data_IF_019443587385
#
_entry.id   IF_019443587385
#
_cell.length_a   1.000
_cell.length_b   1.000
_cell.length_c   1.000
_cell.angle_alpha   90.00
_cell.angle_beta   90.00
_cell.angle_gamma   90.00
#
_symmetry.space_group_name_H-M   'P 1'
#
loop_
_entity.id
_entity.type
_entity.pdbx_description
1 polymer ?
#
# COMPACT_ATOMS: atom_id res chain seq x y z
N UNK A 1 5.66 17.86 -15.43
CA UNK A 1 4.44 17.38 -14.33
C UNK A 1 4.84 17.44 -12.98
N UNK A 2 4.44 17.79 -11.96
CA UNK A 2 4.92 17.85 -10.88
C UNK A 2 3.81 17.18 -9.94
N UNK A 3 4.78 15.62 -9.24
CA UNK A 3 4.13 15.43 -7.95
C UNK A 3 4.32 15.70 -6.78
N UNK A 4 3.20 16.03 -6.12
CA UNK A 4 3.43 16.71 -4.85
C UNK A 4 2.29 15.74 -3.73
N UNK A 5 2.53 15.74 -2.40
CA UNK A 5 1.91 15.05 -1.26
C UNK A 5 2.12 15.82 0.53
N UNK A 6 0.89 16.16 0.86
CA UNK A 6 0.67 16.75 2.06
C UNK A 6 1.00 15.82 3.35
N UNK A 7 1.32 16.25 4.35
CA UNK A 7 1.40 15.28 5.52
C UNK A 7 0.11 15.49 6.46
N UNK A 8 -0.74 14.48 6.47
CA UNK A 8 -1.94 14.61 7.66
C UNK A 8 -1.67 13.83 8.84
N UNK A 9 -2.71 14.00 9.43
CA UNK A 9 -3.01 13.60 10.85
C UNK A 9 -4.20 12.37 10.70
N UNK A 10 -4.75 12.63 9.66
CA UNK A 10 -5.54 11.27 9.15
C UNK A 10 -4.70 10.10 8.84
N UNK A 11 -4.63 9.28 9.63
CA UNK A 11 -3.27 8.33 9.94
C UNK A 11 -4.07 6.91 10.37
N UNK A 12 -5.49 6.97 10.05
CA UNK A 12 -5.87 5.32 10.49
C UNK A 12 -5.77 5.03 11.60
N UNK A 13 -5.26 5.27 12.78
CA UNK A 13 -5.33 5.25 14.18
C UNK A 13 -6.63 5.41 13.91
N UNK A 14 -7.40 4.68 15.03
CA UNK A 14 -8.82 4.63 15.53
C UNK A 14 -9.71 4.25 14.67
N UNK A 15 -9.37 3.01 13.61
CA UNK A 15 -10.33 2.24 12.71
C UNK A 15 -10.87 3.30 11.57
N UNK A 16 -10.06 4.27 11.08
CA UNK A 16 -10.43 5.32 10.18
C UNK A 16 -9.82 5.19 8.88
N UNK A 17 -10.25 5.30 7.89
CA UNK A 17 -9.42 4.93 6.75
C UNK A 17 -8.35 6.05 6.55
N UNK A 18 -6.72 5.32 6.36
CA UNK A 18 -5.94 6.98 6.51
C UNK A 18 -6.26 7.85 4.74
N UNK A 19 -5.85 8.95 4.63
CA UNK A 19 -5.38 9.46 3.71
C UNK A 19 -4.28 9.81 3.08
N UNK A 20 -3.85 10.14 1.66
CA UNK A 20 -2.70 10.21 1.41
C UNK A 20 -1.76 11.31 2.70
N UNK A 21 -0.29 10.88 2.36
CA UNK A 21 0.21 11.41 3.78
C UNK A 21 -0.34 11.36 5.06
N UNK A 22 -1.14 10.54 5.52
CA UNK A 22 -1.17 10.56 7.07
C UNK A 22 -0.64 9.24 7.75
N UNK A 23 0.76 10.32 7.95
CA UNK A 23 1.97 10.02 8.54
C UNK A 23 2.42 10.43 9.54
N UNK A 24 1.46 11.40 10.10
CA UNK A 24 1.63 11.95 11.76
C UNK A 24 0.78 11.61 12.76
N UNK A 25 0.68 12.12 13.49
CA UNK A 25 -0.19 12.06 14.80
C UNK A 25 0.08 12.92 15.47
N UNK A 26 -1.05 13.41 16.47
CA UNK A 26 -1.08 14.43 17.92
C UNK A 26 -1.12 13.45 18.64
N UNK A 27 0.03 13.35 19.64
CA UNK A 27 -0.23 12.77 20.60
C UNK A 27 -1.06 13.29 21.93
N UNK A 28 -1.18 12.94 23.01
CA UNK A 28 -2.27 13.47 24.20
C UNK A 28 -0.86 15.18 25.03
N UNK A 29 -1.29 15.92 24.86
CA UNK A 29 -1.04 17.20 25.16
C UNK A 29 -0.09 17.12 26.51
N UNK A 30 -0.70 16.33 27.25
CA UNK A 30 0.26 16.16 29.02
C UNK A 30 1.50 15.34 28.84
N UNK A 31 1.25 14.59 27.55
CA UNK A 31 3.42 14.10 27.70
C UNK A 31 4.45 15.41 27.31
N UNK A 32 3.84 16.63 26.82
CA UNK A 32 4.45 17.54 26.37
C UNK A 32 4.45 18.87 27.26
N UNK A 33 4.09 18.62 28.08
CA UNK A 33 3.61 19.91 29.24
C UNK A 33 2.45 20.96 28.69
N UNK A 34 1.49 20.24 27.88
CA UNK A 34 0.72 20.85 27.49
C UNK A 34 0.64 21.77 25.61
N UNK A 35 2.21 21.92 25.35
CA UNK A 35 2.44 21.58 24.29
C UNK A 35 1.63 21.19 22.93
N UNK A 36 0.85 21.67 21.65
CA UNK A 36 0.59 20.82 20.52
C UNK A 36 1.52 20.16 19.68
N UNK A 37 1.68 18.94 19.83
CA UNK A 37 3.32 18.68 18.60
C UNK A 37 2.42 17.63 17.91
N UNK A 38 2.61 17.45 16.92
CA UNK A 38 2.91 16.38 15.37
C UNK A 38 3.97 15.45 15.28
N UNK A 39 4.08 14.35 15.84
CA UNK A 39 4.93 13.56 15.66
C UNK A 39 4.30 12.13 14.18
N UNK A 40 5.59 11.76 14.01
CA UNK A 40 5.46 10.71 12.76
C UNK A 40 4.57 9.33 13.46
N UNK A 41 4.25 8.80 12.61
CA UNK A 41 3.37 7.41 13.81
C UNK A 41 4.58 6.58 13.48
N UNK A 42 4.49 5.91 14.72
CA UNK A 42 5.57 4.75 14.82
C UNK A 42 4.90 3.52 15.98
N UNK A 43 4.92 2.55 15.08
CA UNK A 43 4.37 1.72 16.18
C UNK A 43 5.56 0.24 15.64
N UNK A 44 6.02 0.20 17.55
CA UNK A 44 5.65 0.38 18.44
C UNK A 44 5.64 2.55 18.84
N UNK A 45 4.66 3.08 19.37
CA UNK A 45 4.94 4.24 19.44
C UNK A 45 6.26 5.01 20.41
N UNK A 46 6.95 4.23 20.60
CA UNK A 46 8.25 4.46 21.40
C UNK A 46 9.19 3.11 20.76
N UNK A 47 10.83 3.65 20.46
CA UNK A 47 10.79 5.61 20.06
C UNK A 47 10.27 5.73 18.63
N UNK A 48 10.42 6.81 18.48
CA UNK A 48 9.50 7.49 17.81
C UNK A 48 10.74 7.44 16.46
N UNK A 49 10.26 6.46 15.31
CA UNK A 49 10.88 6.63 14.15
C UNK A 49 10.24 7.52 12.76
N UNK A 50 11.13 8.04 12.45
CA UNK A 50 10.95 8.51 11.12
C UNK A 50 11.07 7.48 9.60
N UNK A 51 10.73 6.24 9.73
CA UNK A 51 11.19 5.43 8.74
C UNK A 51 9.50 5.81 7.64
N UNK A 52 8.15 5.65 7.69
CA UNK A 52 7.18 5.99 7.21
C UNK A 52 7.60 7.36 6.59
N UNK A 53 8.20 8.49 7.14
CA UNK A 53 8.58 9.46 6.40
C UNK A 53 9.65 9.63 5.32
N UNK A 54 10.46 8.32 5.59
CA UNK A 54 11.58 8.28 4.87
C UNK A 54 11.62 7.47 3.36
N UNK A 55 10.70 6.36 3.79
CA UNK A 55 9.95 5.86 2.61
C UNK A 55 8.69 6.28 2.20
N UNK A 56 8.20 7.18 2.68
CA UNK A 56 7.47 8.25 1.68
C UNK A 56 8.43 9.15 0.91
N UNK A 57 9.53 9.65 1.25
CA UNK A 57 10.70 10.30 0.32
C UNK A 57 11.36 9.55 -0.41
N UNK A 58 11.58 8.31 0.05
CA UNK A 58 11.83 7.39 -1.59
C UNK A 58 11.13 6.81 -2.24
N UNK A 59 9.80 6.70 -2.00
CA UNK A 59 9.13 7.08 -3.35
C UNK A 59 8.47 8.58 -4.21
N UNK A 60 8.27 9.26 -3.10
CA UNK A 60 8.35 11.10 -3.77
C UNK A 60 9.26 11.34 -4.77
N UNK A 61 10.57 11.33 -4.36
CA UNK A 61 11.49 11.65 -5.08
C UNK A 61 12.31 10.91 -5.77
N UNK A 62 13.13 9.75 -5.77
CA UNK A 62 13.89 9.04 -6.49
C UNK A 62 12.72 8.44 -7.19
N UNK A 63 11.92 7.43 -6.99
CA UNK A 63 10.83 6.69 -7.63
C UNK A 63 9.28 7.79 -8.03
N UNK A 64 9.62 8.63 -8.00
CA UNK A 64 8.07 9.70 -8.87
C UNK A 64 7.44 9.22 -9.92
N UNK A 65 8.07 8.39 -10.80
CA UNK A 65 7.88 7.87 -12.08
C UNK A 65 6.46 7.13 -11.47
N UNK A 66 6.30 6.31 -10.42
CA UNK A 66 5.39 5.77 -10.31
C UNK A 66 3.87 6.66 -10.04
N UNK A 67 4.41 7.87 -9.42
CA UNK A 67 3.27 8.56 -9.41
C UNK A 67 2.75 9.53 -10.59
N UNK A 68 3.32 9.74 -11.43
CA UNK A 68 3.34 10.22 -12.76
C UNK A 68 1.88 9.45 -13.61
N UNK A 69 2.62 8.02 -13.60
CA UNK A 69 1.87 6.88 -14.37
C UNK A 69 0.23 6.70 -13.59
N UNK A 70 0.09 7.40 -12.44
CA UNK A 70 -1.11 7.11 -11.70
C UNK A 70 -1.91 5.98 -12.08
N UNK A 71 -1.00 4.93 -11.63
CA UNK A 71 -1.80 3.66 -11.30
C UNK A 71 -3.44 3.29 -10.53
N UNK A 72 -3.97 2.69 -11.66
CA UNK A 72 -4.82 1.92 -10.68
C UNK A 72 -4.62 0.93 -10.33
N UNK A 73 -4.86 0.75 -8.67
CA UNK A 73 -4.52 -0.38 -8.50
C UNK A 73 -5.93 -1.45 -7.38
N UNK A 74 -5.72 -2.98 -8.03
CA UNK A 74 -6.73 -4.11 -7.66
C UNK A 74 -6.10 -4.67 -6.41
N UNK A 75 -7.25 -4.62 -4.99
CA UNK A 75 -6.28 -6.30 -4.47
C UNK A 75 -7.41 -6.87 -4.63
N UNK A 76 -7.16 -8.08 -4.44
CA UNK A 76 -8.28 -9.09 -4.51
C UNK A 76 -7.55 -9.90 -2.97
N UNK A 77 -8.35 -10.65 -2.30
CA UNK A 77 -7.70 -11.73 -1.37
C UNK A 77 -8.60 -12.73 -1.39
N UNK A 78 -7.66 -13.66 -2.36
CA UNK A 78 -8.11 -15.02 -2.74
C UNK A 78 -7.39 -15.93 -1.54
N UNK A 79 -7.71 -16.06 -0.44
CA UNK A 79 -6.60 -17.05 0.44
C UNK A 79 -6.24 -16.51 1.85
N UNK A 80 -5.98 -15.43 1.02
CA UNK A 80 -4.95 -14.52 2.59
C UNK A 80 -5.43 -14.26 4.24
N UNK A 81 -5.14 -14.02 5.30
CA UNK A 81 -6.14 -13.86 6.30
C UNK A 81 -6.94 -12.80 6.46
N UNK A 82 -7.98 -12.84 6.87
CA UNK A 82 -9.30 -11.94 7.01
C UNK A 82 -8.85 -10.83 7.18
N UNK A 83 -9.07 -9.05 6.48
CA UNK A 83 -8.47 -8.26 6.68
C UNK A 83 -7.37 -7.61 6.07
N UNK A 84 -6.40 -8.38 5.52
CA UNK A 84 -4.66 -8.27 5.17
C UNK A 84 -4.79 -7.31 3.39
N UNK A 85 -6.16 -7.72 2.33
CA UNK A 85 -6.35 -6.65 1.62
C UNK A 85 -6.57 -5.16 1.95
N UNK A 86 -7.28 -5.43 3.32
CA UNK A 86 -7.87 -3.80 3.45
C UNK A 86 -6.22 -3.31 4.64
N UNK A 87 -5.45 -4.04 5.01
CA UNK A 87 -4.10 -3.55 5.48
C UNK A 87 -3.42 -3.20 4.17
N UNK A 88 -3.63 -3.63 3.54
CA UNK A 88 -2.54 -3.40 2.83
C UNK A 88 -3.16 -2.46 1.54
N UNK A 89 -4.03 -2.27 1.26
CA UNK A 89 -4.89 -0.93 0.78
C UNK A 89 -4.89 0.14 1.52
N UNK A 90 -5.21 0.29 2.65
CA UNK A 90 -4.54 1.14 3.46
C UNK A 90 -3.18 1.75 3.79
N UNK A 91 -2.27 0.81 3.53
CA UNK A 91 -0.88 1.34 3.76
C UNK A 91 -0.45 2.25 1.94
N UNK A 92 -0.76 1.14 1.33
CA UNK A 92 -0.93 2.16 -0.35
C UNK A 92 -1.44 3.05 0.03
N UNK A 93 -2.47 3.74 0.35
CA UNK A 93 -3.70 4.93 0.39
C UNK A 93 -2.71 5.95 1.21
N UNK A 94 -2.50 5.21 1.96
CA UNK A 94 -1.14 6.52 2.87
C UNK A 94 -0.21 6.81 2.57
N UNK A 95 0.63 5.87 1.41
CA UNK A 95 1.70 6.53 0.45
C UNK A 95 1.45 7.35 -0.67
N UNK A 96 0.20 7.56 -1.17
CA UNK A 96 -0.74 8.34 -2.17
C UNK A 96 -1.37 7.52 -3.65
N UNK A 97 -1.10 6.25 -3.49
CA UNK A 97 -1.64 5.41 -4.37
C UNK A 97 -2.90 5.53 -4.65
N UNK A 98 -3.67 4.88 -5.47
CA UNK A 98 -5.26 4.66 -5.78
C UNK A 98 -5.40 3.40 -6.03
N UNK A 99 -6.27 3.24 -4.66
CA UNK A 99 -6.57 1.96 -4.76
C UNK A 99 -7.90 2.05 -5.31
N UNK A 100 -8.39 1.39 -6.36
CA UNK A 100 -9.45 0.82 -6.76
C UNK A 100 -10.47 0.18 -6.30
N UNK A 101 -9.95 -0.37 -5.87
CA UNK A 101 -10.75 -2.23 -6.04
C UNK A 101 -9.86 -2.59 -4.51
N UNK A 102 -10.94 -3.39 -3.79
CA UNK A 102 -10.78 -4.12 -3.17
C UNK A 102 -11.57 -5.04 -2.54
N UNK A 103 -11.47 -6.51 -2.56
CA UNK A 103 -12.01 -7.29 -2.47
C UNK A 103 -11.81 -9.00 -2.09
N UNK A 104 -12.61 -9.53 -2.12
CA UNK A 104 -12.03 -11.00 -1.89
C UNK A 104 -12.28 -11.34 -3.76
N UNK A 105 -11.44 -12.58 -3.66
CA UNK A 105 -11.83 -13.03 -5.24
C UNK A 105 -12.65 -13.50 -5.62
N UNK A 106 -13.75 -13.26 -6.12
CA UNK A 106 -15.04 -13.96 -6.75
C UNK A 106 -14.78 -14.95 -7.64
N UNK A 107 -13.88 -14.55 -8.77
CA UNK A 107 -13.71 -15.57 -9.81
C UNK A 107 -12.56 -16.55 -9.89
N UNK A 108 -11.34 -16.38 -8.50
CA UNK A 108 -10.52 -17.60 -8.44
C UNK A 108 -10.87 -18.25 -6.72
N UNK A 109 -10.21 -19.60 -7.37
CA UNK A 109 -10.05 -20.33 -5.80
C UNK A 109 -9.46 -19.73 -4.67
N UNK A 110 -9.23 -20.18 -3.80
CA UNK A 110 -7.97 -20.07 -2.84
C UNK A 110 -6.38 -20.16 -3.72
N UNK A 111 -5.75 -19.52 -3.36
CA UNK A 111 -4.39 -19.34 -3.83
C UNK A 111 -3.23 -19.92 -2.89
N UNK A 112 -2.88 -20.73 -2.61
CA UNK A 112 -1.51 -20.58 -2.09
C UNK A 112 -0.78 -19.93 -1.80
N UNK A 113 -0.02 -18.85 -3.25
CA UNK A 113 0.87 -18.02 -3.50
C UNK A 113 0.32 -16.38 -3.35
N UNK A 114 0.88 -15.60 -3.39
CA UNK A 114 1.00 -14.47 -3.66
C UNK A 114 1.51 -13.48 -4.99
N UNK A 115 0.72 -13.00 -5.63
CA UNK A 115 1.18 -12.36 -6.69
C UNK A 115 0.69 -11.26 -7.59
N UNK A 116 1.03 -10.56 -8.26
CA UNK A 116 0.79 -9.56 -9.28
C UNK A 116 0.13 -10.20 -10.54
N UNK A 117 -1.32 -9.55 -11.01
CA UNK A 117 -1.72 -10.24 -12.12
C UNK A 117 -1.18 -9.81 -13.37
N UNK A 118 -0.90 -10.09 -14.23
CA UNK A 118 -0.75 -9.78 -16.22
C UNK A 118 -1.57 -10.11 -16.78
N UNK A 119 -2.39 -9.78 -17.55
CA UNK A 119 -3.24 -10.21 -18.54
C UNK A 119 -2.38 -11.42 -19.87
N UNK A 120 -1.01 -11.05 -20.40
CA UNK A 120 -0.22 -11.58 -21.07
C UNK A 120 1.10 -12.12 -20.14
N UNK A 121 1.47 -13.17 -20.30
CA UNK A 121 3.13 -13.40 -20.17
C UNK A 121 4.18 -12.38 -20.45
N UNK A 122 3.71 -11.74 -21.86
CA UNK A 122 4.79 -10.02 -22.36
C UNK A 122 4.36 -9.16 -21.69
N UNK A 123 3.25 -8.84 -21.13
CA UNK A 123 2.89 -7.69 -20.94
C UNK A 123 3.60 -6.83 -19.54
N UNK A 124 4.65 -6.50 -19.39
CA UNK A 124 4.82 -6.64 -17.73
C UNK A 124 5.20 -5.14 -18.38
N UNK A 125 4.23 -4.47 -17.54
CA UNK A 125 4.68 -2.76 -17.59
C UNK A 125 5.30 -2.35 -16.46
N UNK A 126 5.97 -1.37 -16.22
CA UNK A 126 6.89 -0.63 -15.11
C UNK A 126 6.21 -0.86 -14.12
N UNK A 127 4.94 -0.37 -13.22
CA UNK A 127 3.94 -0.03 -12.60
C UNK A 127 3.77 -1.99 -11.86
N UNK A 128 3.81 -2.71 -12.38
CA UNK A 128 3.06 -3.98 -11.87
C UNK A 128 4.67 -4.72 -11.54
N UNK A 129 5.62 -4.30 -12.70
CA UNK A 129 7.24 -4.60 -12.49
C UNK A 129 7.61 -4.09 -10.56
N UNK A 130 7.22 -2.49 -10.46
CA UNK A 130 7.53 -1.86 -9.31
C UNK A 130 6.86 -2.51 -8.61
N UNK A 131 5.71 -3.07 -8.31
CA UNK A 131 4.66 -3.29 -6.75
C UNK A 131 5.33 -4.80 -6.63
N UNK A 132 5.40 -5.38 -8.02
CA UNK A 132 6.38 -7.05 -7.78
C UNK A 132 7.19 -6.82 -6.86
N UNK A 133 8.61 -6.05 -6.89
CA UNK A 133 9.30 -5.68 -6.78
C UNK A 133 10.00 -5.34 -5.08
N UNK A 134 8.63 -4.15 -4.80
CA UNK A 134 8.13 -3.77 -3.30
C UNK A 134 7.49 -4.75 -2.65
N UNK A 135 7.14 -5.44 -3.56
CA UNK A 135 6.08 -6.47 -2.27
C UNK A 135 6.92 -7.90 -2.41
N UNK A 136 7.51 -7.83 -2.98
CA UNK A 136 8.42 -9.30 -3.10
C UNK A 136 7.44 -10.16 -3.89
N UNK A 137 6.35 -10.09 -4.87
CA UNK A 137 5.72 -10.90 -5.42
C UNK A 137 6.01 -11.43 -6.63
N UNK A 138 5.98 -12.63 -7.06
CA UNK A 138 5.91 -12.94 -8.84
C UNK A 138 5.02 -11.92 -9.41
N UNK A 139 5.24 -12.37 -10.55
CA UNK A 139 4.04 -11.75 -11.73
C UNK A 139 3.41 -12.70 -11.95
N UNK A 140 2.44 -12.95 -12.41
CA UNK A 140 1.85 -14.44 -13.06
C UNK A 140 0.85 -13.66 -14.11
N UNK A 141 0.33 -14.76 -15.11
CA UNK A 141 -0.36 -14.53 -16.26
C UNK A 141 -1.37 -15.35 -15.54
N UNK A 142 -3.04 -14.27 -15.62
CA UNK A 142 -4.45 -14.61 -15.51
C UNK A 142 -5.34 -14.24 -16.61
N UNK A 143 -6.16 -15.38 -16.73
CA UNK A 143 -7.35 -15.05 -17.96
C UNK A 143 -8.64 -15.21 -17.41
N UNK A 144 -8.66 -15.44 -15.78
CA UNK A 144 -9.92 -15.82 -15.05
C UNK A 144 -9.98 -14.06 -14.08
N UNK A 145 -9.74 -13.32 -13.97
CA UNK A 145 -10.23 -12.47 -13.50
C UNK A 145 -11.19 -11.41 -14.55
N UNK A 146 -11.75 -10.78 -14.16
CA UNK A 146 -12.70 -10.18 -14.93
C UNK A 146 -12.18 -8.90 -14.99
N UNK A 147 -12.55 -7.95 -15.76
CA UNK A 147 -12.57 -6.66 -16.28
C UNK A 147 -12.71 -5.42 -15.36
N UNK A 148 -13.88 -6.14 -14.25
CA UNK A 148 -14.33 -5.17 -13.23
C UNK A 148 -13.16 -5.65 -11.63
N UNK A 149 -12.49 -6.59 -12.29
CA UNK A 149 -11.28 -6.68 -11.44
C UNK A 149 -9.55 -6.65 -11.69
N UNK A 150 -9.43 -6.26 -12.98
CA UNK A 150 -8.20 -6.13 -13.54
C UNK A 150 -8.07 -4.40 -13.76
N UNK A 151 -7.02 -3.91 -13.10
CA UNK A 151 -6.33 -2.64 -13.29
C UNK A 151 -5.01 -2.64 -13.68
N UNK A 152 -4.37 -1.22 -13.42
CA UNK A 152 -3.33 -1.39 -13.73
C UNK A 152 -1.82 -1.91 -13.19
N UNK A 153 -2.45 -2.15 -11.59
CA UNK A 153 -1.46 -3.10 -11.08
C UNK A 153 -2.78 -3.70 -10.37
N UNK A 154 -2.81 -5.41 -10.08
CA UNK A 154 -3.88 -5.90 -9.58
C UNK A 154 -3.16 -7.49 -8.57
N UNK A 155 -3.27 -7.38 -7.41
CA UNK A 155 -2.46 -7.60 -6.76
C UNK A 155 -3.63 -8.41 -5.76
N UNK A 156 -3.44 -10.12 -6.42
CA UNK A 156 -3.88 -11.35 -5.22
C UNK A 156 -3.28 -11.60 -4.40
N UNK A 157 -3.65 -12.02 -2.88
CA UNK A 157 -3.29 -12.25 -2.03
C UNK A 157 -3.57 -13.55 -2.07
N UNK A 158 -2.64 -14.32 -1.52
CA UNK A 158 -2.88 -16.04 -1.12
C UNK A 158 -2.55 -16.50 0.22
N UNK A 159 -2.55 -17.62 0.84
CA UNK A 159 -2.12 -17.83 2.12
C UNK A 159 -1.12 -17.66 2.77
N UNK A 160 -0.11 -17.74 1.75
CA UNK A 160 1.04 -16.95 2.24
C UNK A 160 1.40 -15.81 2.50
N UNK A 161 0.44 -15.11 1.94
CA UNK A 161 0.30 -13.23 1.99
C UNK A 161 0.88 -13.06 3.78
N UNK A 162 1.88 -12.30 4.54
CA UNK A 162 2.29 -11.94 5.56
C UNK A 162 2.24 -10.34 5.32
N UNK A 163 0.75 -9.49 6.03
CA UNK A 163 1.39 -7.59 5.66
C UNK A 163 2.51 -7.69 6.20
N UNK A 164 3.16 -6.43 5.63
CA UNK A 164 4.26 -6.28 5.89
C UNK A 164 4.74 -4.00 5.75
N UNK A 165 5.01 -3.54 6.25
CA UNK A 165 4.88 -2.19 6.11
C UNK A 165 5.81 -1.78 5.02
N UNK A 166 5.25 -0.62 4.05
CA UNK A 166 6.46 -0.13 3.07
C UNK A 166 7.29 0.01 3.27
N UNK A 167 7.47 0.77 4.87
CA UNK A 167 8.87 1.60 5.35
C UNK A 167 9.87 -0.04 5.30
N UNK A 168 9.27 -1.01 5.39
CA UNK A 168 10.42 -2.34 5.88
C UNK A 168 10.48 -2.89 5.07
N UNK A 169 10.07 -2.59 3.75
CA UNK A 169 10.06 -3.21 2.18
C UNK A 169 11.29 -2.24 1.18
N UNK A 170 11.46 -1.01 1.68
CA UNK A 170 12.31 -0.16 1.38
C UNK A 170 13.60 -0.07 1.21
N UNK A 171 13.46 -0.93 2.53
CA UNK A 171 15.40 -0.89 3.24
C UNK A 171 16.39 -0.87 2.45
#
# INVERSE_FOLDING_TARGET
RVVTMQLSDRNGLYNTVPEPGGLLYAPPRDLFAGASVLLPVSIPEYPVTWKQIQALSRLLFPMRSIYLSDPSISILNAGAAPGSARALSNELIRYGFVVDHVANAETLPDQEKSWIAQRTATEQTPEATFFANLLKLPMQESTELTSEEMRTVTIVLGKDYRYQAVQDLLE
#
